data_IF_045911931940
#
_entry.id   IF_045911931940
#
_cell.length_a   1.000
_cell.length_b   1.000
_cell.length_c   1.000
_cell.angle_alpha   90.00
_cell.angle_beta   90.00
_cell.angle_gamma   90.00
#
_symmetry.space_group_name_H-M   'P 1'
#
loop_
_entity.id
_entity.type
_entity.pdbx_description
1 polymer ?
#
# COMPACT_ATOMS: atom_id res chain seq x y z
N UNK A 1 31.77 -87.70 -13.48
CA UNK A 1 31.88 -86.32 -13.92
C UNK A 1 30.39 -85.70 -14.16
N UNK A 2 29.70 -84.82 -13.27
CA UNK A 2 28.43 -84.70 -12.94
C UNK A 2 28.58 -83.19 -13.12
N UNK A 3 27.58 -82.74 -13.60
CA UNK A 3 27.73 -81.46 -13.25
C UNK A 3 26.49 -80.51 -12.20
N UNK A 4 26.71 -79.95 -11.53
CA UNK A 4 25.99 -79.18 -10.45
C UNK A 4 25.29 -78.08 -11.02
N UNK A 5 24.13 -78.07 -10.88
CA UNK A 5 23.18 -77.01 -10.75
C UNK A 5 23.19 -76.26 -9.07
N UNK A 6 23.37 -75.44 -9.80
CA UNK A 6 23.25 -74.29 -8.45
C UNK A 6 21.83 -73.50 -9.20
N UNK A 7 20.66 -73.62 -7.85
CA UNK A 7 19.91 -72.98 -7.61
C UNK A 7 19.54 -71.91 -7.23
N UNK A 8 19.10 -71.04 -8.09
CA UNK A 8 19.03 -69.49 -7.83
C UNK A 8 17.72 -69.13 -7.05
N UNK A 9 17.93 -68.94 -5.92
CA UNK A 9 16.39 -68.81 -4.96
C UNK A 9 17.07 -66.79 -5.30
N UNK A 10 15.54 -66.45 -6.17
CA UNK A 10 15.15 -65.24 -6.46
C UNK A 10 14.28 -65.18 -5.07
N UNK A 11 14.60 -64.18 -4.24
CA UNK A 11 14.24 -63.30 -3.13
C UNK A 11 13.32 -61.96 -3.98
N UNK A 12 12.08 -62.06 -3.91
CA UNK A 12 10.74 -61.08 -3.61
C UNK A 12 11.09 -60.20 -2.67
N UNK A 13 11.88 -58.71 -2.96
CA UNK A 13 11.91 -57.84 -1.84
C UNK A 13 10.67 -56.95 -2.14
N UNK A 14 9.32 -57.25 -1.05
CA UNK A 14 8.16 -56.24 -1.48
C UNK A 14 9.05 -54.59 -0.83
N UNK A 15 9.28 -53.64 -1.41
CA UNK A 15 9.51 -52.97 -1.10
C UNK A 15 7.78 -51.72 -0.85
N UNK A 16 7.45 -51.93 0.74
CA UNK A 16 6.34 -50.79 0.85
C UNK A 16 6.74 -49.77 1.14
N UNK A 17 6.34 -48.98 -0.31
CA UNK A 17 6.53 -47.74 -0.03
C UNK A 17 5.39 -46.74 0.89
N UNK A 18 5.55 -46.49 1.99
CA UNK A 18 4.85 -45.79 2.91
C UNK A 18 5.11 -44.47 2.15
N UNK A 19 3.89 -43.69 1.96
CA UNK A 19 3.71 -42.70 1.36
C UNK A 19 3.44 -41.65 2.29
N UNK A 20 4.52 -40.86 2.92
CA UNK A 20 4.12 -40.17 4.69
C UNK A 20 3.47 -38.81 3.47
N UNK A 21 2.15 -38.41 3.53
CA UNK A 21 0.96 -37.74 3.24
C UNK A 21 1.92 -36.10 4.48
N UNK A 22 2.88 -35.92 4.13
CA UNK A 22 3.41 -34.26 5.19
C UNK A 22 2.36 -33.28 4.70
N UNK A 23 0.80 -33.75 5.68
CA UNK A 23 -0.10 -32.79 5.35
C UNK A 23 0.75 -31.24 6.29
N UNK A 24 1.43 -30.76 5.41
CA UNK A 24 2.01 -29.17 5.91
C UNK A 24 0.39 -28.48 6.43
N UNK A 25 1.06 -28.37 8.07
CA UNK A 25 0.32 -27.44 8.88
C UNK A 25 -0.44 -26.38 7.77
N UNK A 26 -1.71 -26.31 7.44
CA UNK A 26 -2.12 -25.18 6.60
C UNK A 26 -2.03 -23.93 7.88
N UNK A 27 -0.95 -23.31 7.64
CA UNK A 27 -0.57 -21.80 8.52
C UNK A 27 -1.45 -21.16 8.86
N UNK A 28 -2.30 -20.94 9.43
CA UNK A 28 -3.46 -20.01 9.54
C UNK A 28 -3.10 -19.18 8.93
N UNK A 29 -4.34 -18.49 7.85
CA UNK A 29 -3.55 -17.33 6.62
C UNK A 29 -4.37 -16.28 7.59
N UNK A 30 -2.95 -15.68 7.87
CA UNK A 30 -3.06 -14.15 8.40
C UNK A 30 -4.36 -13.48 8.10
N UNK A 31 -5.19 -12.63 8.82
CA UNK A 31 -6.24 -12.05 8.46
C UNK A 31 -6.15 -10.62 8.54
N UNK A 32 -4.44 -10.42 8.89
CA UNK A 32 -3.73 -8.79 8.46
C UNK A 32 -4.25 -8.14 7.07
N UNK A 33 -4.75 -7.30 7.34
CA UNK A 33 -4.93 -5.75 6.12
C UNK A 33 -4.08 -4.85 5.60
N UNK A 34 -3.84 -4.68 4.75
CA UNK A 34 -2.55 -3.58 4.84
C UNK A 34 -2.74 -2.82 3.14
N UNK A 35 -2.88 -1.84 2.82
CA UNK A 35 -3.05 -1.07 1.90
C UNK A 35 -1.66 -0.77 0.86
N UNK A 36 -1.16 -0.75 -0.06
CA UNK A 36 -0.08 -0.50 -0.56
C UNK A 36 -0.03 0.32 -1.91
N UNK A 37 0.69 1.13 -2.69
CA UNK A 37 0.78 1.96 -3.17
C UNK A 37 1.97 1.79 -4.21
N UNK A 38 2.07 1.96 -5.35
CA UNK A 38 3.82 2.44 -6.13
C UNK A 38 3.42 3.82 -6.08
N UNK A 39 4.91 4.03 -6.15
CA UNK A 39 5.71 5.65 -6.76
C UNK A 39 5.59 5.40 -8.22
N UNK A 40 4.50 6.18 -8.52
CA UNK A 40 4.28 6.56 -10.26
C UNK A 40 5.57 7.84 -10.33
N UNK A 41 4.58 8.72 -11.63
CA UNK A 41 5.43 9.67 -12.28
C UNK A 41 5.69 10.52 -11.47
N UNK A 42 7.09 11.47 -11.35
CA UNK A 42 6.90 12.86 -10.91
C UNK A 42 5.79 13.96 -11.16
N UNK A 43 5.50 14.59 -10.08
CA UNK A 43 4.68 15.78 -10.52
C UNK A 43 4.92 16.95 -10.12
N UNK A 44 6.00 17.01 -10.07
CA UNK A 44 7.29 17.97 -10.19
C UNK A 44 8.40 17.88 -10.71
N UNK A 45 9.07 19.29 -11.52
CA UNK A 45 10.20 18.79 -12.61
C UNK A 45 11.61 18.27 -11.76
N UNK A 46 12.00 18.14 -12.39
CA UNK A 46 13.97 17.72 -11.65
C UNK A 46 14.75 18.51 -11.90
N UNK A 47 15.84 18.55 -11.36
CA UNK A 47 16.73 19.94 -11.68
C UNK A 47 17.02 21.14 -10.33
N UNK A 48 17.77 22.04 -10.68
CA UNK A 48 18.03 23.23 -9.63
C UNK A 48 16.23 24.19 -9.69
N UNK A 49 16.18 24.40 -8.81
CA UNK A 49 14.91 25.26 -8.46
C UNK A 49 15.35 25.80 -7.07
N UNK A 50 14.09 26.88 -6.52
CA UNK A 50 13.83 27.58 -5.85
C UNK A 50 13.00 26.86 -4.93
N UNK A 51 12.62 26.18 -3.61
CA UNK A 51 11.15 25.97 -2.84
C UNK A 51 11.50 26.81 -1.55
N UNK A 52 10.26 27.69 -1.71
CA UNK A 52 9.70 27.79 -0.84
C UNK A 52 8.40 27.27 0.50
N UNK A 53 8.77 28.08 1.72
CA UNK A 53 8.04 27.00 2.13
C UNK A 53 6.34 27.06 2.47
N UNK A 54 6.21 25.38 2.62
CA UNK A 54 5.16 24.67 1.93
C UNK A 54 5.42 24.21 0.70
N UNK A 55 6.51 24.44 0.00
CA UNK A 55 6.60 23.80 -1.90
C UNK A 55 7.35 22.26 -1.49
N UNK A 56 6.91 21.32 -2.17
CA UNK A 56 7.71 20.35 -2.24
C UNK A 56 8.90 20.36 -3.15
N UNK A 57 9.59 19.70 -2.29
CA UNK A 57 11.39 19.07 -2.50
C UNK A 57 11.24 18.16 -4.09
N UNK A 58 9.80 17.01 -3.88
CA UNK A 58 9.65 16.17 -4.99
C UNK A 58 8.17 15.50 -4.20
N UNK A 59 7.58 15.18 -5.18
CA UNK A 59 6.11 15.12 -5.48
C UNK A 59 5.94 14.10 -6.46
N UNK A 60 5.31 12.70 -6.03
CA UNK A 60 4.79 11.52 -7.17
C UNK A 60 3.52 11.04 -6.73
N UNK A 61 3.21 10.86 -7.93
CA UNK A 61 1.81 9.97 -7.81
C UNK A 61 1.75 9.08 -7.28
N UNK A 62 1.14 8.49 -6.30
CA UNK A 62 0.53 6.99 -6.31
C UNK A 62 -0.05 6.39 -6.65
N UNK A 63 -0.09 5.27 -6.98
CA UNK A 63 -0.95 4.21 -8.01
C UNK A 63 -1.14 3.12 -6.90
N UNK A 64 -2.49 2.76 -7.29
CA UNK A 64 -2.67 1.25 -6.17
C UNK A 64 -2.41 0.40 -6.82
N UNK A 65 -1.68 -0.96 -5.74
CA UNK A 65 -1.61 -2.11 -6.38
C UNK A 65 -2.35 -3.03 -7.72
N UNK A 66 -3.13 -2.77 -7.05
CA UNK A 66 -4.49 -3.24 -7.61
C UNK A 66 -5.85 -2.27 -7.91
N UNK A 67 -6.46 -2.21 -8.96
CA UNK A 67 -7.76 -1.66 -8.90
C UNK A 67 -8.83 -2.75 -9.75
N UNK A 68 -10.10 -2.08 -9.43
CA UNK A 68 -10.88 -2.65 -9.94
C UNK A 68 -12.59 -2.05 -10.16
N UNK A 69 -13.29 -2.09 -11.07
CA UNK A 69 -14.63 -1.71 -11.29
C UNK A 69 -15.92 -2.67 -10.95
N UNK A 70 -16.62 -2.92 -10.84
CA UNK A 70 -18.11 -3.59 -10.85
C UNK A 70 -18.47 -3.69 -12.53
N UNK A 71 -18.42 -4.87 -12.70
CA UNK A 71 -19.03 -4.97 -14.30
C UNK A 71 -20.46 -4.68 -14.59
N UNK A 72 -21.05 -5.22 -13.51
CA UNK A 72 -23.11 -4.59 -13.62
C UNK A 72 -22.96 -2.79 -13.97
N UNK A 73 -22.16 -1.87 -14.08
CA UNK A 73 -22.64 -0.55 -14.07
C UNK A 73 -22.65 0.06 -12.80
N UNK A 74 -23.75 0.84 -12.88
CA UNK A 74 -24.23 1.34 -12.00
C UNK A 74 -25.31 0.78 -11.04
N UNK A 75 -26.28 0.24 -11.90
CA UNK A 75 -27.44 -0.85 -11.06
C UNK A 75 -26.31 -1.49 -10.08
N UNK A 76 -25.36 -2.39 -10.21
CA UNK A 76 -25.03 -3.05 -9.54
C UNK A 76 -23.97 -2.35 -8.46
N UNK A 77 -23.16 -1.13 -9.10
CA UNK A 77 -22.63 -0.08 -7.75
C UNK A 77 -23.76 0.57 -6.85
N UNK A 78 -24.84 0.64 -6.99
CA UNK A 78 -25.78 1.47 -6.42
C UNK A 78 -26.33 0.04 -5.30
N UNK A 79 -26.91 -1.46 -5.57
CA UNK A 79 -27.00 -2.45 -5.21
C UNK A 79 -25.90 -2.76 -3.77
N UNK A 80 -24.54 -1.73 -4.10
CA UNK A 80 -23.52 -2.35 -2.98
C UNK A 80 -22.75 -1.48 -2.42
N UNK A 81 -23.99 -0.51 -2.58
CA UNK A 81 -24.01 1.39 -1.46
C UNK A 81 -22.76 1.97 -2.32
N UNK A 82 -22.56 1.47 -3.56
CA UNK A 82 -21.09 2.18 -4.00
C UNK A 82 -21.77 3.44 -4.90
N UNK A 83 -20.96 4.68 -5.54
CA UNK A 83 -21.48 5.32 -6.33
C UNK A 83 -21.02 4.43 -8.21
N UNK A 84 -22.08 4.92 -9.04
CA UNK A 84 -21.94 4.59 -9.97
C UNK A 84 -20.92 3.76 -10.64
N UNK A 85 -19.99 4.77 -10.41
CA UNK A 85 -18.64 4.74 -11.16
C UNK A 85 -17.37 4.04 -10.03
N UNK A 86 -17.64 3.94 -8.74
CA UNK A 86 -16.46 3.76 -8.13
C UNK A 86 -15.69 2.35 -8.64
N UNK A 87 -14.30 3.05 -8.45
CA UNK A 87 -13.24 2.52 -8.02
C UNK A 87 -12.55 1.86 -7.49
N UNK A 88 -12.33 0.56 -7.18
CA UNK A 88 -12.26 -0.08 -5.56
C UNK A 88 -10.53 -0.38 -5.97
N UNK A 89 -9.86 -0.39 -4.95
CA UNK A 89 -8.57 -0.57 -4.96
C UNK A 89 -8.70 -1.85 -4.23
N UNK A 90 -6.97 -2.76 -4.46
CA UNK A 90 -6.39 -3.94 -3.54
C UNK A 90 -5.92 -3.74 -2.21
N UNK A 91 -6.60 -4.34 -1.54
CA UNK A 91 -5.44 -4.53 -0.30
C UNK A 91 -5.50 -5.94 -0.38
N UNK A 92 -3.76 -5.60 0.44
CA UNK A 92 -3.33 -7.00 0.58
C UNK A 92 -3.57 -7.77 1.72
N UNK A 93 -3.78 -8.99 1.72
CA UNK A 93 -4.13 -9.60 2.75
C UNK A 93 -4.14 -11.67 1.99
N UNK A 94 -3.91 -12.26 3.28
CA UNK A 94 -3.91 -13.39 2.68
C UNK A 94 -5.22 -14.69 2.40
N UNK A 95 -4.74 -15.26 1.26
CA UNK A 95 -5.89 -16.43 1.19
C UNK A 95 -6.85 -15.51 0.27
N UNK A 96 -7.31 -14.68 0.43
CA UNK A 96 -7.99 -14.20 -0.46
C UNK A 96 -7.91 -12.63 -0.87
N UNK A 97 -8.96 -12.67 -2.13
CA UNK A 97 -8.58 -11.18 -2.77
C UNK A 97 -9.66 -10.12 -2.20
N UNK A 98 -9.65 -9.39 -1.90
CA UNK A 98 -10.05 -8.53 -0.93
C UNK A 98 -10.07 -7.01 -1.92
N UNK A 99 -11.26 -6.13 -2.26
CA UNK A 99 -11.38 -4.95 -2.82
C UNK A 99 -11.95 -3.76 -2.28
N UNK A 100 -11.50 -2.52 -1.83
CA UNK A 100 -12.16 -1.42 -0.69
C UNK A 100 -12.55 -0.38 -1.70
N UNK A 101 -13.23 0.45 -1.56
CA UNK A 101 -14.11 1.72 -1.71
C UNK A 101 -12.68 2.49 -1.03
N UNK A 102 -12.32 3.27 -1.89
CA UNK A 102 -11.08 4.21 -1.25
C UNK A 102 -11.69 5.77 -0.55
N UNK A 103 -12.51 5.78 -0.85
CA UNK A 103 -13.34 6.79 -1.11
C UNK A 103 -13.90 7.08 0.55
N UNK A 104 -14.16 8.30 1.08
CA UNK A 104 -14.41 8.26 2.82
C UNK A 104 -15.65 8.64 2.26
N UNK A 105 -16.77 8.15 1.73
CA UNK A 105 -18.82 8.41 1.74
C UNK A 105 -19.21 8.85 2.97
N UNK A 106 -19.12 8.15 4.17
CA UNK A 106 -19.59 8.44 5.70
C UNK A 106 -18.78 8.84 6.67
N UNK A 107 -19.40 10.05 7.11
CA UNK A 107 -19.27 10.29 8.76
C UNK A 107 -20.23 9.69 9.36
N UNK A 108 -19.56 8.67 10.40
CA UNK A 108 -20.20 8.15 11.37
C UNK A 108 -19.96 8.69 12.68
N UNK A 109 -20.73 8.94 13.79
CA UNK A 109 -19.90 9.98 14.62
C UNK A 109 -18.85 8.85 15.50
N UNK A 110 -18.85 7.92 15.30
CA UNK A 110 -17.90 7.22 15.03
C UNK A 110 -16.49 6.76 14.09
N UNK A 111 -15.82 7.10 13.38
CA UNK A 111 -14.26 6.59 12.42
C UNK A 111 -15.41 6.92 11.64
N UNK A 112 -14.26 6.21 10.41
CA UNK A 112 -15.47 6.15 8.78
C UNK A 112 -15.38 5.18 8.65
N UNK A 113 -16.04 4.37 7.72
CA UNK A 113 -16.47 3.44 7.37
C UNK A 113 -16.30 2.99 5.99
N UNK A 114 -15.67 2.13 5.07
CA UNK A 114 -15.45 1.63 3.75
C UNK A 114 -16.03 0.54 3.35
N UNK A 115 -16.42 0.13 2.40
CA UNK A 115 -17.05 -1.32 2.31
C UNK A 115 -16.19 -1.62 1.56
N UNK A 116 -15.81 -3.19 1.84
CA UNK A 116 -14.81 -3.84 1.31
C UNK A 116 -15.47 -5.03 0.71
N UNK A 117 -15.16 -5.81 -0.38
CA UNK A 117 -15.63 -6.71 -1.02
C UNK A 117 -14.73 -7.94 -1.41
N UNK A 118 -15.03 -9.25 -1.16
CA UNK A 118 -13.74 -10.26 -0.67
C UNK A 118 -14.49 -11.13 -1.84
N UNK A 119 -13.83 -11.61 -2.98
CA UNK A 119 -13.47 -12.76 -3.93
C UNK A 119 -12.88 -14.16 -3.36
N UNK A 120 -13.44 -14.92 -3.05
CA UNK A 120 -12.80 -15.83 -2.00
C UNK A 120 -12.24 -17.29 -2.62
N UNK A 121 -12.54 -17.13 -3.73
CA UNK A 121 -12.04 -18.19 -4.77
C UNK A 121 -11.32 -18.03 -5.90
N UNK A 122 -11.26 -16.21 -6.25
CA UNK A 122 -10.24 -15.90 -6.77
C UNK A 122 -11.39 -16.09 -8.69
N UNK A 123 -12.61 -16.60 -8.64
CA UNK A 123 -13.38 -16.19 -9.71
C UNK A 123 -13.51 -15.07 -10.36
N UNK A 124 -13.43 -14.13 -9.76
CA UNK A 124 -13.63 -12.52 -10.75
C UNK A 124 -14.82 -12.23 -9.92
N UNK A 125 -15.67 -12.40 -8.99
CA UNK A 125 -16.77 -12.02 -8.41
C UNK A 125 -16.50 -12.39 -6.56
N UNK A 126 -17.25 -11.07 -6.01
CA UNK A 126 -17.40 -10.60 -4.92
C UNK A 126 -18.70 -11.71 -4.33
N UNK A 127 -18.39 -12.53 -3.65
CA UNK A 127 -19.60 -13.39 -2.29
C UNK A 127 -19.50 -12.59 -1.09
N UNK A 128 -18.97 -11.56 -0.52
CA UNK A 128 -18.42 -11.22 0.66
C UNK A 128 -18.57 -9.97 0.54
N UNK A 129 -18.77 -9.36 1.92
CA UNK A 129 -18.89 -7.68 1.84
C UNK A 129 -18.34 -7.66 3.51
N UNK A 130 -17.73 -6.47 4.06
CA UNK A 130 -18.08 -6.23 5.19
C UNK A 130 -17.43 -4.65 5.22
N UNK A 131 -17.56 -4.02 6.19
CA UNK A 131 -16.91 -2.25 6.79
C UNK A 131 -15.69 -2.60 7.61
N UNK A 132 -14.77 -1.91 7.06
CA UNK A 132 -13.31 -1.16 7.73
C UNK A 132 -13.68 0.09 8.66
N UNK A 133 -12.85 0.24 9.60
CA UNK A 133 -13.11 1.18 10.48
C UNK A 133 -11.82 1.81 10.56
N UNK A 134 -10.75 1.51 9.76
CA UNK A 134 -9.10 1.72 9.80
C UNK A 134 -8.98 2.69 8.45
N UNK A 135 -9.29 3.72 8.92
CA UNK A 135 -9.12 5.02 7.48
C UNK A 135 -8.58 6.30 8.44
N UNK A 136 -6.90 6.21 8.45
CA UNK A 136 -6.53 7.47 8.34
C UNK A 136 -6.52 8.45 7.26
N UNK A 137 -6.30 9.30 7.88
CA UNK A 137 -6.85 11.06 6.95
C UNK A 137 -5.63 10.38 6.24
N UNK A 138 -6.01 11.02 4.55
CA UNK A 138 -5.15 11.57 3.60
C UNK A 138 -4.99 10.18 2.68
N UNK A 139 -4.25 9.02 2.97
CA UNK A 139 -4.14 7.83 2.26
C UNK A 139 -4.98 6.62 3.31
N UNK A 140 -5.60 6.10 2.36
CA UNK A 140 -6.93 5.37 2.55
C UNK A 140 -5.34 3.93 2.89
N UNK A 141 -5.12 3.93 4.30
CA UNK A 141 -4.31 2.61 5.21
C UNK A 141 -5.55 2.04 5.78
N UNK A 142 -5.56 1.12 5.10
CA UNK A 142 -6.53 0.03 5.19
C UNK A 142 -5.51 -0.99 6.12
N UNK A 143 -5.86 -0.72 7.38
CA UNK A 143 -5.13 -1.50 8.44
C UNK A 143 -6.34 -2.65 9.17
N UNK A 144 -5.81 -3.35 9.25
CA UNK A 144 -6.44 -4.30 10.93
C UNK A 144 -6.75 -5.51 10.19
N UNK A 145 -7.57 -6.07 10.48
CA UNK A 145 -7.91 -7.78 10.35
C UNK A 145 -9.23 -8.48 9.28
N UNK A 146 -9.28 -8.36 8.78
CA UNK A 146 -10.91 -8.82 7.58
C UNK A 146 -11.67 -9.66 8.52
N UNK A 147 -12.64 -9.55 8.63
CA UNK A 147 -13.87 -10.65 9.79
C UNK A 147 -13.46 -12.37 9.04
N UNK A 148 -13.48 -13.12 9.94
CA UNK A 148 -13.33 -14.75 9.31
C UNK A 148 -14.56 -14.58 8.85
N UNK A 149 -15.55 -14.48 8.84
CA UNK A 149 -16.82 -14.58 7.71
C UNK A 149 -17.31 -13.22 7.57
N UNK A 150 -17.01 -13.00 6.33
CA UNK A 150 -17.61 -11.35 5.44
C UNK A 150 -19.38 -11.82 5.43
N UNK A 151 -19.75 -11.17 5.03
CA UNK A 151 -21.18 -11.09 4.91
C UNK A 151 -21.48 -11.23 3.90
N UNK A 152 -22.24 -12.62 3.55
CA UNK A 152 -22.97 -13.00 2.15
C UNK A 152 -23.50 -12.06 1.29
N UNK A 153 -23.19 -11.84 0.06
CA UNK A 153 -24.03 -10.55 -1.03
C UNK A 153 -24.11 -11.28 -2.12
N UNK A 154 -25.17 -10.93 -2.55
CA UNK A 154 -24.97 -11.67 -4.23
C UNK A 154 -24.28 -11.88 -4.64
N UNK A 155 -23.40 -12.35 -5.69
CA UNK A 155 -22.29 -12.45 -6.46
C UNK A 155 -22.27 -11.63 -7.65
N UNK A 156 -21.06 -10.52 -7.12
CA UNK A 156 -20.97 -9.32 -7.84
C UNK A 156 -19.80 -9.35 -8.55
N UNK A 157 -20.40 -9.62 -10.35
CA UNK A 157 -18.59 -9.33 -11.00
C UNK A 157 -18.24 -8.22 -11.16
N UNK A 158 -16.43 -8.25 -11.30
CA UNK A 158 -15.68 -7.33 -11.19
C UNK A 158 -14.69 -7.09 -12.58
N UNK A 159 -14.16 -6.13 -13.01
CA UNK A 159 -13.61 -6.56 -13.90
C UNK A 159 -12.25 -5.87 -13.34
N UNK A 160 -10.90 -6.25 -13.64
CA UNK A 160 -9.55 -5.23 -13.26
C UNK A 160 -9.20 -4.04 -14.28
N UNK A 161 -8.88 -3.32 -14.05
CA UNK A 161 -8.52 -1.83 -14.73
C UNK A 161 -6.75 -2.13 -14.67
N UNK A 162 -6.22 -1.46 -15.31
CA UNK A 162 -4.67 -0.96 -15.23
C UNK A 162 -5.06 0.15 -13.88
N UNK A 163 -4.05 0.17 -12.85
CA UNK A 163 -3.72 0.39 -12.08
C UNK A 163 -3.50 2.49 -12.26
N UNK A 164 -2.98 2.57 -13.65
CA UNK A 164 -2.65 4.26 -14.23
C UNK A 164 -4.31 4.33 -14.43
N UNK A 165 -5.35 3.94 -14.67
CA UNK A 165 -6.70 4.77 -14.93
C UNK A 165 -7.38 4.92 -13.18
N UNK A 166 -6.54 4.73 -12.21
CA UNK A 166 -7.14 5.67 -11.00
C UNK A 166 -7.30 6.98 -11.09
N UNK A 167 -8.85 7.47 -10.71
CA UNK A 167 -9.24 8.61 -11.09
C UNK A 167 -8.97 9.84 -10.06
N UNK A 168 -8.35 9.05 -8.18
CA UNK A 168 -7.87 9.80 -7.44
C UNK A 168 -6.57 10.73 -7.90
N UNK A 169 -6.61 11.58 -7.39
CA UNK A 169 -4.89 12.21 -7.23
C UNK A 169 -4.06 12.05 -6.00
N UNK A 170 -3.88 10.87 -5.69
CA UNK A 170 -3.22 10.49 -5.03
C UNK A 170 -1.59 10.54 -4.42
N UNK A 171 -0.71 11.07 -4.06
CA UNK A 171 0.52 11.46 -3.90
C UNK A 171 1.66 11.19 -2.78
N UNK A 172 2.77 10.93 -3.00
CA UNK A 172 3.68 11.13 -1.97
C UNK A 172 4.49 12.55 -2.25
N UNK A 173 5.33 13.27 -1.09
CA UNK A 173 6.08 13.99 -1.23
C UNK A 173 7.22 14.80 -0.38
N UNK A 174 7.96 15.35 -0.31
CA UNK A 174 8.86 15.55 0.57
C UNK A 174 8.46 17.16 0.80
N UNK A 175 7.79 17.68 1.57
CA UNK A 175 7.25 18.87 1.93
C UNK A 175 8.40 19.74 2.98
N UNK A 176 8.41 21.25 2.21
CA UNK A 176 9.88 22.03 2.94
C UNK A 176 8.89 22.79 3.94
N UNK A 177 9.44 22.71 5.06
CA UNK A 177 8.23 23.54 6.19
C UNK A 177 9.28 24.54 6.78
N UNK A 178 10.20 24.83 6.49
CA UNK A 178 10.90 26.23 6.71
C UNK A 178 12.12 25.76 7.74
N UNK A 179 12.94 26.90 7.98
CA UNK A 179 13.99 27.02 9.19
C UNK A 179 13.24 26.77 11.07
N UNK A 180 13.63 25.71 11.39
CA UNK A 180 13.45 25.77 12.91
C UNK A 180 14.40 26.90 13.35
N UNK A 181 13.97 27.75 13.88
CA UNK A 181 14.52 28.76 14.51
C UNK A 181 15.65 28.91 16.02
N UNK A 182 14.76 27.53 16.70
CA UNK A 182 15.76 27.00 17.69
C UNK A 182 17.03 26.30 17.64
N UNK A 183 16.97 25.21 16.11
CA UNK A 183 17.80 24.52 16.03
C UNK A 183 18.48 24.62 14.94
N UNK A 184 18.54 25.65 14.89
CA UNK A 184 18.86 26.06 12.89
C UNK A 184 19.18 24.97 12.35
N UNK A 185 17.87 24.54 11.75
CA UNK A 185 17.88 23.25 10.66
C UNK A 185 16.73 23.65 9.63
N UNK A 186 17.04 23.07 8.63
CA UNK A 186 15.90 22.87 7.50
C UNK A 186 14.85 21.71 8.05
N UNK A 187 13.93 21.94 7.90
CA UNK A 187 12.63 20.79 8.12
C UNK A 187 11.49 20.25 7.21
N UNK A 188 11.76 19.29 7.06
CA UNK A 188 11.07 18.32 6.07
C UNK A 188 9.88 17.66 6.92
N UNK A 189 8.67 17.33 5.94
CA UNK A 189 7.93 16.95 6.22
C UNK A 189 7.34 15.61 5.40
N UNK A 190 7.19 14.55 5.68
CA UNK A 190 6.70 13.40 3.88
C UNK A 190 5.42 13.50 4.37
N UNK A 191 4.68 13.79 3.10
CA UNK A 191 3.41 14.76 3.15
C UNK A 191 2.84 12.94 1.94
N UNK A 192 1.15 12.44 2.04
CA UNK A 192 0.84 11.73 1.19
C UNK A 192 -0.55 12.01 1.45
N UNK A 193 -1.32 11.92 0.84
CA UNK A 193 -2.80 11.40 0.27
C UNK A 193 -2.90 12.60 -1.44
N UNK A 194 -4.27 12.99 -0.61
CA UNK A 194 -5.18 13.94 -2.09
C UNK A 194 -4.79 15.18 -1.16
N UNK A 195 -5.19 16.22 -2.24
CA UNK A 195 -4.41 17.75 -2.16
C UNK A 195 -5.42 17.98 -0.79
N UNK A 196 -6.71 17.60 -0.77
CA UNK A 196 -7.81 18.12 0.06
C UNK A 196 -7.62 17.38 1.48
N UNK A 197 -7.01 16.17 1.51
CA UNK A 197 -6.88 15.04 2.78
C UNK A 197 -5.48 14.80 2.40
N UNK A 198 -4.36 15.64 3.05
CA UNK A 198 -2.65 14.97 3.14
C UNK A 198 -2.96 14.63 4.63
N UNK A 199 -2.28 13.38 4.37
CA UNK A 199 -1.29 13.11 5.93
C UNK A 199 0.46 13.42 6.05
N UNK A 200 0.73 13.22 6.80
CA UNK A 200 2.14 13.28 7.55
C UNK A 200 2.91 12.55 8.31
N UNK A 201 3.65 11.39 7.66
CA UNK A 201 4.33 10.90 8.39
C UNK A 201 4.72 11.81 10.13
N UNK A 202 4.79 10.89 11.03
CA UNK A 202 5.59 11.27 12.26
C UNK A 202 7.16 11.73 12.25
N UNK A 203 7.81 11.23 11.91
CA UNK A 203 9.37 11.74 11.39
C UNK A 203 9.46 12.57 10.54
N UNK A 204 9.97 13.80 11.05
CA UNK A 204 10.38 14.66 10.22
C UNK A 204 11.97 14.49 9.73
N UNK A 205 12.18 15.34 8.74
CA UNK A 205 13.28 15.15 8.17
C UNK A 205 14.48 16.38 8.41
N UNK A 206 15.47 16.13 9.07
CA UNK A 206 16.03 17.46 9.55
C UNK A 206 17.27 17.20 8.33
N UNK A 207 17.85 18.95 8.15
CA UNK A 207 18.92 19.16 7.08
C UNK A 207 19.50 20.14 8.00
N UNK A 208 20.84 20.01 8.55
CA UNK A 208 21.45 20.76 9.57
C UNK A 208 22.15 22.78 8.66
N UNK A 209 21.70 23.21 8.92
CA UNK A 209 22.24 24.64 8.05
C UNK A 209 23.45 24.91 7.73
N UNK A 210 23.94 24.30 9.07
CA UNK A 210 25.36 24.78 8.39
C UNK A 210 26.19 23.39 7.51
N UNK A 211 25.31 22.82 6.70
CA UNK A 211 25.90 21.60 5.90
C UNK A 211 25.21 22.01 4.41
N UNK A 212 25.62 23.68 4.67
CA UNK A 212 25.02 23.73 2.70
C UNK A 212 26.44 24.71 2.65
N UNK A 213 26.31 24.23 1.31
CA UNK A 213 25.42 23.03 0.36
C UNK A 213 25.91 21.43 0.89
N UNK A 214 25.33 20.72 0.53
CA UNK A 214 24.49 19.33 1.00
C UNK A 214 23.44 18.79 0.64
N UNK A 215 23.81 17.32 0.71
CA UNK A 215 22.50 16.11 0.17
C UNK A 215 21.95 15.63 1.57
N UNK A 216 20.59 15.71 0.80
CA UNK A 216 19.69 14.23 1.94
C UNK A 216 18.93 13.69 1.02
N UNK A 217 18.93 11.96 1.55
CA UNK A 217 18.16 11.05 0.87
C UNK A 217 16.93 10.92 1.86
N UNK A 218 15.74 10.82 1.05
CA UNK A 218 14.52 10.56 1.27
C UNK A 218 13.93 9.86 0.85
N UNK A 219 13.46 8.52 1.43
CA UNK A 219 13.29 7.44 0.49
C UNK A 219 13.19 6.79 -0.49
N UNK A 220 14.38 6.95 -0.69
CA UNK A 220 15.17 6.54 -1.72
C UNK A 220 15.03 8.05 -2.91
N UNK A 221 14.95 9.24 -2.64
CA UNK A 221 15.31 10.41 -3.72
C UNK A 221 16.26 10.73 -2.91
N UNK A 222 17.25 11.62 -3.71
CA UNK A 222 18.07 12.24 -2.75
C UNK A 222 18.28 13.73 -3.94
N UNK A 223 18.45 14.67 -2.92
CA UNK A 223 18.62 16.30 -3.08
C UNK A 223 19.65 17.00 -2.65
N UNK A 224 20.29 17.66 -3.05
CA UNK A 224 21.18 18.55 -2.83
C UNK A 224 20.89 20.51 -2.35
N UNK A 225 20.78 20.70 -0.58
CA UNK A 225 20.21 22.09 -0.63
C UNK A 225 21.71 22.96 -0.96
N UNK A 226 21.47 24.13 -2.01
CA UNK A 226 22.67 24.73 -2.56
C UNK A 226 22.65 25.91 -1.99
N UNK A 227 21.75 26.82 -1.44
CA UNK A 227 21.62 27.45 -0.88
C UNK A 227 20.47 28.14 0.12
N UNK A 228 20.89 28.45 1.21
CA UNK A 228 19.53 29.17 1.93
C UNK A 228 19.21 30.46 2.15
N UNK A 229 17.78 30.96 1.79
CA UNK A 229 17.31 32.10 2.26
C UNK A 229 16.37 32.64 3.07
N UNK A 230 16.03 33.51 3.22
CA UNK A 230 14.89 33.92 4.37
C UNK A 230 13.58 33.21 3.71
N UNK A 231 13.54 33.31 1.74
CA UNK A 231 12.49 33.22 1.42
C UNK A 231 12.29 31.93 1.16
N UNK A 232 13.03 30.74 1.39
CA UNK A 232 12.92 29.13 1.05
C UNK A 232 14.36 29.25 1.03
N UNK A 233 14.99 27.51 0.22
CA UNK A 233 16.00 26.91 -0.05
C UNK A 233 16.39 26.75 -1.70
N UNK A 234 17.10 27.04 -2.06
CA UNK A 234 17.63 26.48 -3.59
C UNK A 234 18.42 25.27 -3.36
N UNK A 235 17.36 24.35 -4.35
CA UNK A 235 18.14 22.94 -4.24
C UNK A 235 18.13 22.33 -5.40
N UNK A 236 18.75 21.70 -5.89
CA UNK A 236 18.99 20.72 -6.99
C UNK A 236 18.31 18.99 -6.54
N UNK A 237 17.70 18.58 -7.56
CA UNK A 237 17.16 17.74 -6.94
C UNK A 237 17.74 16.69 -8.26
N UNK A 238 18.65 15.67 -7.07
CA UNK A 238 19.85 14.47 -7.76
C UNK A 238 19.10 13.21 -8.07
N UNK A 239 18.18 12.83 -7.21
CA UNK A 239 17.65 11.52 -7.97
C UNK A 239 15.95 11.32 -7.46
N UNK A 240 14.74 11.29 -8.42
CA UNK A 240 13.88 11.37 -8.02
C UNK A 240 13.54 9.78 -7.41
N UNK A 241 12.20 9.86 -6.08
CA UNK A 241 11.97 9.12 -6.03
C UNK A 241 12.02 7.24 -6.85
N UNK A 242 12.59 6.39 -6.74
CA UNK A 242 12.45 5.20 -7.41
C UNK A 242 11.15 4.47 -8.01
N UNK A 243 10.50 3.95 -8.54
CA UNK A 243 9.51 3.31 -8.69
C UNK A 243 9.58 1.96 -7.56
N UNK A 244 8.61 2.46 -6.16
CA UNK A 244 8.17 1.22 -5.56
C UNK A 244 7.28 1.67 -4.61
N UNK A 245 7.49 -0.38 -4.21
CA UNK A 245 6.21 0.05 -2.85
C UNK A 245 6.19 1.51 -1.77
N UNK A 246 4.98 1.13 -1.75
CA UNK A 246 4.72 2.95 -0.44
C UNK A 246 3.49 2.63 -0.10
N UNK A 247 3.67 2.05 1.61
CA UNK A 247 2.74 1.90 2.71
C UNK A 247 2.73 2.80 3.83
N UNK A 248 1.97 2.94 4.59
CA UNK A 248 1.70 3.62 5.88
C UNK A 248 1.10 2.88 6.76
N UNK A 249 2.17 2.52 8.11
CA UNK A 249 1.85 1.49 8.97
C UNK A 249 1.73 2.54 10.09
N UNK A 250 0.47 2.57 10.68
CA UNK A 250 0.17 3.28 12.01
C UNK A 250 0.44 2.43 12.73
N UNK A 251 1.20 2.61 14.16
CA UNK A 251 1.49 1.95 15.20
C UNK A 251 1.19 3.06 16.66
N UNK A 252 -0.01 2.55 16.82
CA UNK A 252 -0.25 3.18 18.35
C UNK A 252 0.25 2.49 19.75
N UNK A 253 0.93 3.68 20.76
CA UNK A 253 1.57 3.11 21.39
C UNK A 253 1.05 3.49 22.73
N UNK A 254 0.55 2.65 23.34
CA UNK A 254 -0.70 3.17 24.82
C UNK A 254 0.83 3.21 26.09
N UNK A 255 1.04 4.36 26.70
CA UNK A 255 1.79 4.14 27.75
C UNK A 255 0.39 4.55 28.83
N UNK A 256 0.96 3.45 30.14
CA UNK A 256 -0.21 3.68 30.94
C UNK A 256 1.01 4.07 32.13
N UNK A 257 0.90 5.28 32.79
CA UNK A 257 1.32 5.69 33.61
C UNK A 257 0.76 5.75 35.18
#
# INVERSE_FOLDING_TARGET
MGPHRQAVRTRLICTFLLALACSAPAAAAGRGMTTLWMVGEPLVPAGERQVSRLDYVFKHRLLPMGLAELSGGSAAASAAGLAPDAQLIEVQTSGVIVFCDPLIRAKKLVGHAQPCFVDADSDGRFEGSFLTTSVTKGIVTIQGKRPGTPKAIAPLAYRRLDPSAFREQMFVGLQYRGNANIVGNHVFDVKYGTEEHTGSLTTRVLHKKNNIPGSTEVLGGRFTILAASENGIRIRLDEPLPPQPFGVLQTTTYRIY
#
